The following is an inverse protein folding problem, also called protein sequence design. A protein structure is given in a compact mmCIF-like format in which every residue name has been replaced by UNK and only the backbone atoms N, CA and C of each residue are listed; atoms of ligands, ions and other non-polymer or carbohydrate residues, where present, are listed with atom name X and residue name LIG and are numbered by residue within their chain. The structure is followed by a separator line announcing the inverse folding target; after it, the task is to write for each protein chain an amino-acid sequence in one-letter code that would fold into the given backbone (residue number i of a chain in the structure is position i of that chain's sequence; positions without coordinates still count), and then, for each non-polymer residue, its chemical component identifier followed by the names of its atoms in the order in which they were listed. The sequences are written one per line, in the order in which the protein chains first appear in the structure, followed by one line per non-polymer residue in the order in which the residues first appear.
data_IF_755584461020
#
_entry.id   IF_755584461020
#
_cell.length_a   1.000
_cell.length_b   1.000
_cell.length_c   1.000
_cell.angle_alpha   90.00
_cell.angle_beta   90.00
_cell.angle_gamma   90.00
#
_symmetry.space_group_name_H-M   'P 1'
#
loop_
_entity.id
_entity.type
_entity.pdbx_description
1 polymer ?
#
# COMPACT_ATOMS: atom_id res chain seq x y z
N UNK A 1 13.22 8.91 13.69
CA UNK A 1 12.08 7.82 14.35
C UNK A 1 10.72 8.38 14.70
N UNK A 2 10.47 7.77 13.66
CA UNK A 2 8.70 8.29 14.02
C UNK A 2 7.73 7.95 14.83
N UNK A 3 7.37 9.15 15.40
CA UNK A 3 6.80 9.54 16.81
C UNK A 3 5.70 8.07 16.70
N UNK A 4 5.26 6.75 16.88
CA UNK A 4 4.13 6.05 17.54
C UNK A 4 3.44 6.60 18.18
N UNK A 5 3.42 7.28 19.56
CA UNK A 5 2.23 8.43 19.76
C UNK A 5 1.45 8.92 19.39
N UNK A 6 2.41 9.64 18.92
CA UNK A 6 1.49 10.73 17.72
C UNK A 6 0.43 9.99 17.00
N UNK A 7 0.54 8.92 16.39
CA UNK A 7 -0.24 8.27 15.40
C UNK A 7 -1.46 7.39 15.96
N UNK A 8 -1.38 6.65 17.54
CA UNK A 8 -1.82 6.12 17.87
C UNK A 8 -3.63 6.74 17.98
N UNK A 9 -3.57 8.26 18.85
CA UNK A 9 -4.79 8.16 19.01
C UNK A 9 -5.76 8.62 17.59
N UNK A 10 -5.13 8.93 16.43
CA UNK A 10 -5.90 8.83 15.43
C UNK A 10 -6.60 7.95 14.50
N UNK A 11 -6.06 6.85 15.05
CA UNK A 11 -6.22 5.36 14.31
C UNK A 11 -7.14 4.69 15.32
N UNK A 12 -7.16 4.97 17.13
CA UNK A 12 -8.03 4.68 17.64
C UNK A 12 -8.93 5.03 17.31
N UNK A 13 -9.21 5.95 16.98
CA UNK A 13 -10.99 6.77 16.97
C UNK A 13 -11.45 6.28 16.03
N UNK A 14 -10.64 5.75 14.53
CA UNK A 14 -11.27 5.51 13.29
C UNK A 14 -11.76 3.91 13.54
N UNK A 15 -10.95 3.46 14.24
CA UNK A 15 -10.92 1.86 14.96
C UNK A 15 -12.29 1.94 15.65
N UNK A 16 -12.51 2.37 16.28
CA UNK A 16 -13.74 2.19 16.91
C UNK A 16 -14.74 2.76 16.22
N UNK A 17 -15.13 3.24 15.48
CA UNK A 17 -16.14 3.44 14.09
C UNK A 17 -16.05 2.32 12.91
N UNK A 18 -14.99 1.41 13.03
CA UNK A 18 -14.64 0.31 11.60
C UNK A 18 -15.46 -1.36 12.66
N UNK A 19 -15.13 -0.77 14.21
CA UNK A 19 -15.50 -2.26 14.60
C UNK A 19 -16.81 -2.29 15.17
N UNK A 20 -17.58 -1.08 15.22
CA UNK A 20 -19.35 -0.81 14.92
C UNK A 20 -19.30 -1.40 14.08
N UNK A 21 -19.07 -1.21 12.74
CA UNK A 21 -19.34 -1.40 11.55
C UNK A 21 -19.75 -2.91 11.31
N UNK A 22 -17.98 -3.40 11.78
CA UNK A 22 -17.50 -4.72 11.01
C UNK A 22 -18.35 -5.63 11.97
N UNK A 23 -18.80 -5.19 13.23
CA UNK A 23 -19.81 -6.33 14.13
C UNK A 23 -21.71 -5.89 13.21
N UNK A 24 -21.85 -5.10 12.45
CA UNK A 24 -23.23 -5.20 11.29
C UNK A 24 -22.91 -6.71 10.81
N UNK A 25 -24.17 -7.19 10.54
CA UNK A 25 -24.10 -8.12 9.30
C UNK A 25 -23.55 -8.35 8.35
N UNK A 26 -23.78 -7.27 7.60
CA UNK A 26 -23.20 -6.98 6.16
C UNK A 26 -22.01 -6.98 6.76
N UNK A 27 -20.95 -6.74 7.30
CA UNK A 27 -19.76 -6.83 7.15
C UNK A 27 -18.98 -7.47 8.25
N UNK A 28 -19.46 -8.54 8.94
CA UNK A 28 -19.35 -9.65 9.92
C UNK A 28 -17.87 -10.69 9.31
N UNK A 29 -18.12 -10.51 8.07
CA UNK A 29 -17.21 -11.07 6.98
C UNK A 29 -15.80 -11.08 7.26
N UNK A 30 -15.70 -9.74 7.28
CA UNK A 30 -14.32 -8.71 7.30
C UNK A 30 -13.62 -8.18 8.50
N UNK A 31 -14.30 -8.89 9.98
CA UNK A 31 -14.08 -9.20 11.03
C UNK A 31 -11.92 -9.28 11.29
N UNK A 32 -12.22 -10.45 11.04
CA UNK A 32 -11.00 -11.07 11.13
C UNK A 32 -9.86 -10.64 9.57
N UNK A 33 -10.18 -10.01 8.57
CA UNK A 33 -9.02 -9.35 7.83
C UNK A 33 -8.66 -8.16 8.32
N UNK A 34 -9.65 -7.02 8.89
CA UNK A 34 -9.87 -6.20 9.79
C UNK A 34 -8.98 -6.22 11.31
N UNK A 35 -8.43 -7.00 11.30
CA UNK A 35 -7.86 -7.58 12.84
C UNK A 35 -6.10 -7.58 12.39
N UNK A 36 -5.91 -8.14 11.40
CA UNK A 36 -4.95 -8.98 10.31
C UNK A 36 -4.61 -7.43 9.76
N UNK A 37 -5.46 -6.88 9.52
CA UNK A 37 -4.56 -5.76 8.41
C UNK A 37 -3.91 -4.61 10.63
N UNK A 38 -4.51 -4.55 11.48
CA UNK A 38 -4.31 -3.81 12.15
C UNK A 38 -3.35 -4.40 13.32
N UNK A 39 -2.54 -5.21 12.48
CA UNK A 39 -1.23 -6.02 13.82
C UNK A 39 -0.04 -5.12 13.98
N UNK A 40 0.58 -5.18 14.80
CA UNK A 40 2.08 -4.59 14.73
C UNK A 40 2.88 -4.42 13.92
N UNK A 41 3.11 -5.90 13.16
CA UNK A 41 3.58 -6.34 11.76
C UNK A 41 3.23 -5.41 10.62
N UNK A 42 2.10 -5.34 10.58
CA UNK A 42 1.25 -4.44 9.38
C UNK A 42 2.29 -2.71 9.59
N UNK A 43 2.00 -2.02 10.44
CA UNK A 43 1.97 -0.92 11.18
C UNK A 43 3.81 -1.08 10.77
N UNK A 44 4.83 -1.88 11.43
CA UNK A 44 5.89 -2.19 11.27
C UNK A 44 6.48 -1.55 9.76
N UNK A 45 5.73 -2.37 8.95
CA UNK A 45 6.05 -2.40 7.57
C UNK A 45 5.50 -1.61 6.62
N UNK A 46 5.01 -0.38 7.08
CA UNK A 46 4.17 1.21 6.65
C UNK A 46 5.04 1.66 7.20
N UNK A 47 5.94 1.49 8.60
CA UNK A 47 6.36 2.31 9.04
C UNK A 47 8.09 2.72 8.32
N UNK A 48 8.45 1.43 8.02
CA UNK A 48 9.50 1.06 7.10
C UNK A 48 9.35 1.64 6.14
N UNK A 49 8.20 1.85 5.02
CA UNK A 49 8.20 2.13 4.10
C UNK A 49 8.37 3.69 3.96
N UNK A 50 7.53 4.78 4.99
CA UNK A 50 7.74 5.92 5.24
C UNK A 50 9.23 6.48 5.93
N UNK A 51 9.85 5.38 5.98
CA UNK A 51 11.31 5.28 7.06
C UNK A 51 12.49 5.76 5.44
N UNK A 52 12.27 4.82 4.54
CA UNK A 52 13.33 4.52 3.96
C UNK A 52 12.79 6.00 2.49
N UNK A 53 11.78 5.81 2.19
CA UNK A 53 10.84 7.10 1.15
C UNK A 53 11.52 8.49 1.69
N UNK A 54 11.55 8.73 3.03
CA UNK A 54 11.93 10.17 3.79
C UNK A 54 13.42 10.50 3.26
N UNK A 55 13.95 8.89 3.12
CA UNK A 55 15.86 8.91 3.06
C UNK A 55 15.85 9.65 2.10
N UNK A 56 15.35 9.35 0.49
CA UNK A 56 15.12 9.89 -0.86
C UNK A 56 15.26 11.07 -1.07
N UNK A 57 14.76 11.72 -0.17
CA UNK A 57 14.97 13.48 -0.60
C UNK A 57 14.02 13.25 -1.64
N UNK A 58 12.79 13.01 -2.18
CA UNK A 58 12.19 13.17 -3.18
C UNK A 58 11.02 14.03 -2.89
N UNK A 59 10.44 14.53 -3.62
CA UNK A 59 9.03 15.89 -3.47
C UNK A 59 7.74 14.16 -4.25
N UNK A 60 6.85 14.28 -3.35
CA UNK A 60 5.92 13.21 -3.54
C UNK A 60 4.65 13.93 -3.18
N UNK A 61 3.99 14.49 -4.18
CA UNK A 61 2.50 14.91 -4.34
C UNK A 61 1.70 13.90 -4.45
N UNK A 62 1.72 12.54 -5.49
CA UNK A 62 0.25 11.81 -5.85
C UNK A 62 1.13 10.12 -5.82
N UNK A 63 0.54 9.50 -4.75
CA UNK A 63 0.53 8.44 -4.87
C UNK A 63 -0.79 7.19 -5.51
N UNK A 64 -0.34 6.46 -5.74
CA UNK A 64 -0.96 5.23 -6.24
C UNK A 64 -0.51 3.82 -5.32
N UNK A 65 -1.58 3.43 -4.60
CA UNK A 65 -1.42 2.37 -3.19
C UNK A 65 -2.10 1.07 -4.41
N UNK A 66 -1.18 0.36 -4.26
CA UNK A 66 -1.78 -1.15 -4.93
C UNK A 66 -1.94 -2.30 -4.40
N UNK A 67 -3.15 -2.77 -4.09
CA UNK A 67 -3.82 -4.14 -2.95
C UNK A 67 -3.58 -3.42 -1.77
N UNK A 68 -3.75 -1.95 -1.33
CA UNK A 68 -3.75 -1.18 -0.35
C UNK A 68 -4.96 -1.56 0.99
N UNK A 69 -5.44 -2.68 0.41
CA UNK A 69 -6.47 -2.97 1.63
C UNK A 69 -7.07 -2.01 1.96
N UNK A 70 -7.52 -1.98 3.70
CA UNK A 70 -7.74 -1.16 3.82
C UNK A 70 -7.37 0.45 3.77
N UNK A 71 -5.97 0.37 3.92
CA UNK A 71 -4.81 1.59 3.93
C UNK A 71 -4.87 2.58 5.32
N UNK A 72 -5.68 1.81 6.52
CA UNK A 72 -5.88 2.62 7.53
C UNK A 72 -4.80 2.71 8.01
N UNK A 73 -3.11 2.40 7.89
CA UNK A 73 -2.19 2.46 8.19
C UNK A 73 -1.31 3.86 7.32
N UNK A 74 -1.12 3.17 6.35
CA UNK A 74 -0.21 4.03 5.29
C UNK A 74 -0.69 5.37 4.64
N UNK A 75 -2.65 5.40 4.59
CA UNK A 75 -3.11 6.98 4.32
C UNK A 75 -2.47 7.96 5.11
N UNK A 76 -2.54 7.54 6.50
CA UNK A 76 -2.23 8.61 7.56
C UNK A 76 -0.92 8.75 7.43
N UNK A 77 0.09 7.92 7.16
CA UNK A 77 1.50 7.96 7.11
C UNK A 77 2.19 9.08 6.18
N UNK A 78 1.67 8.54 5.56
CA UNK A 78 1.65 9.35 3.77
C UNK A 78 1.20 10.68 3.81
N UNK A 79 0.33 10.76 4.44
CA UNK A 79 -0.23 12.37 4.21
C UNK A 79 0.12 13.17 5.24
N UNK A 80 0.42 12.19 6.40
CA UNK A 80 0.41 13.16 7.72
C UNK A 80 2.45 13.69 7.57
N UNK A 81 2.72 12.47 7.58
CA UNK A 81 4.43 12.46 7.82
C UNK A 81 5.26 13.02 6.34
N UNK A 82 4.74 12.48 5.44
CA UNK A 82 5.33 12.95 3.69
C UNK A 82 4.78 14.01 3.28
N UNK A 83 3.51 14.75 3.97
CA UNK A 83 3.51 15.11 2.82
C UNK A 83 2.36 15.16 1.42
N UNK A 84 2.24 14.25 1.32
CA UNK A 84 1.58 13.41 0.10
C UNK A 84 0.04 14.00 -0.22
N UNK A 85 -0.59 14.68 -1.52
CA UNK A 85 -1.78 15.68 -1.42
C UNK A 85 -2.63 14.92 -1.53
N UNK A 86 -2.35 13.93 -2.15
CA UNK A 86 -3.54 12.80 -2.79
C UNK A 86 -2.88 11.20 -2.84
N UNK A 87 -4.08 10.47 -2.62
CA UNK A 87 -3.68 8.74 -2.72
C UNK A 87 -4.31 8.17 -3.65
N UNK A 88 -4.23 7.50 -4.45
CA UNK A 88 -5.59 6.26 -5.56
C UNK A 88 -4.64 5.50 -4.77
N UNK A 89 -5.79 4.70 -4.09
CA UNK A 89 -6.03 3.29 -3.76
C UNK A 89 -6.47 2.36 -4.87
N UNK A 90 -5.78 1.04 -5.55
CA UNK A 90 -6.37 0.24 -6.13
C UNK A 90 -6.65 -0.75 -5.41
N UNK A 91 -7.91 -1.72 -5.69
CA UNK A 91 -8.32 -2.68 -4.52
C UNK A 91 -9.05 -3.47 -5.11
N UNK A 92 -9.12 -4.99 -5.78
CA UNK A 92 -9.86 -5.95 -6.12
C UNK A 92 -10.80 -6.42 -5.46
N UNK A 93 -11.16 -6.54 -3.94
CA UNK A 93 -12.30 -6.36 -3.44
C UNK A 93 -13.08 -5.36 -2.87
N UNK A 94 -14.28 -5.69 -2.88
CA UNK A 94 -15.20 -5.17 -3.70
C UNK A 94 -15.39 -4.33 -1.95
N UNK A 95 -15.33 -5.55 -1.13
CA UNK A 95 -15.93 -5.67 0.15
C UNK A 95 -15.10 -4.68 1.29
N UNK A 96 -14.04 -3.99 0.23
CA UNK A 96 -12.67 -3.33 1.22
C UNK A 96 -13.32 -2.04 1.05
N UNK A 97 -13.87 -1.36 0.00
CA UNK A 97 -13.65 0.14 -0.30
C UNK A 97 -15.06 1.06 0.56
N UNK A 98 -15.87 0.46 1.22
CA UNK A 98 -16.42 1.04 2.05
C UNK A 98 -15.54 0.82 3.44
N UNK A 99 -15.40 0.02 3.87
CA UNK A 99 -14.66 0.19 5.21
C UNK A 99 -12.89 1.08 5.27
N UNK A 100 -12.44 0.72 3.90
CA UNK A 100 -11.42 1.91 3.53
C UNK A 100 -11.85 3.16 3.62
N UNK A 101 -13.26 3.82 3.44
CA UNK A 101 -13.76 5.22 3.58
C UNK A 101 -13.82 5.60 4.91
N UNK A 102 -14.08 4.45 6.14
CA UNK A 102 -14.47 4.41 7.17
C UNK A 102 -13.04 4.84 7.83
N UNK A 103 -12.17 3.86 7.61
CA UNK A 103 -11.00 4.19 8.40
C UNK A 103 -10.23 5.72 7.91
N UNK A 104 -10.33 6.13 6.61
CA UNK A 104 -9.94 7.03 5.97
C UNK A 104 -11.05 8.28 5.76
N UNK A 105 -11.95 8.41 7.10
CA UNK A 105 -12.96 9.22 6.32
C UNK A 105 -12.21 10.98 6.43
N UNK A 106 -11.61 10.88 7.31
CA UNK A 106 -11.27 12.53 7.13
C UNK A 106 -10.19 13.08 5.87
N UNK A 107 -9.68 12.30 5.63
CA UNK A 107 -8.63 12.02 4.22
C UNK A 107 -9.66 12.30 2.95
N UNK A 108 -10.79 11.34 2.82
CA UNK A 108 -11.64 10.97 1.93
C UNK A 108 -12.56 12.49 1.47
N UNK A 109 -12.74 13.21 3.04
CA UNK A 109 -13.79 14.60 3.19
C UNK A 109 -13.09 15.50 2.72
N UNK A 110 -11.44 15.50 2.95
CA UNK A 110 -10.65 16.46 2.62
C UNK A 110 -10.18 16.10 0.83
N UNK A 111 -10.93 15.29 0.10
CA UNK A 111 -10.53 14.77 -1.01
C UNK A 111 -9.17 14.50 -1.45
N UNK A 112 -8.39 14.02 -0.53
CA UNK A 112 -6.81 13.55 -0.47
C UNK A 112 -6.76 12.35 -0.64
N UNK A 113 -7.92 11.29 -0.59
CA UNK A 113 -7.72 9.84 -0.38
C UNK A 113 -9.04 9.67 -1.48
N UNK A 114 -8.71 8.19 -2.51
CA UNK A 114 -9.82 7.88 -3.54
C UNK A 114 -9.59 6.44 -3.47
N UNK A 115 -10.45 4.99 -3.33
CA UNK A 115 -10.11 3.84 -3.29
C UNK A 115 -11.24 3.53 -4.40
N UNK A 116 -10.44 2.64 -5.66
CA UNK A 116 -10.90 2.02 -6.90
C UNK A 116 -11.29 1.11 -6.70
N UNK A 117 -12.01 -0.14 -7.27
CA UNK A 117 -12.29 -1.35 -6.97
C UNK A 117 -11.77 -1.83 -8.79
N UNK A 118 -10.65 -2.50 -8.75
CA UNK A 118 -9.89 -2.88 -9.83
C UNK A 118 -8.87 -3.78 -9.99
N UNK A 119 -9.47 -4.65 -10.60
CA UNK A 119 -7.71 -6.14 -10.70
C UNK A 119 -6.37 -5.10 -11.78
N UNK A 120 -5.66 -4.42 -10.86
CA UNK A 120 -4.71 -3.65 -11.47
C UNK A 120 -3.83 -4.60 -12.12
N UNK A 121 -3.78 -5.91 -12.14
CA UNK A 121 -2.67 -6.77 -13.21
C UNK A 121 -3.44 -6.98 -14.69
N UNK A 122 -4.60 -6.71 -14.74
CA UNK A 122 -5.43 -6.86 -16.20
C UNK A 122 -6.18 -5.08 -16.62
N UNK A 123 -6.07 -4.59 -15.34
CA UNK A 123 -6.24 -2.63 -16.15
C UNK A 123 -5.54 -1.50 -15.60
N UNK A 124 -5.24 -1.17 -16.57
CA UNK A 124 -4.33 0.40 -16.51
C UNK A 124 -4.38 1.24 -15.25
N UNK A 125 -3.74 1.38 -14.39
CA UNK A 125 -4.35 2.62 -13.71
C UNK A 125 -4.10 3.71 -13.98
N UNK A 126 -3.81 4.35 -14.82
CA UNK A 126 -3.82 5.63 -15.71
C UNK A 126 -5.34 6.15 -15.88
N UNK A 127 -5.71 5.52 -16.60
CA UNK A 127 -7.67 5.36 -17.02
C UNK A 127 -8.39 6.12 -15.76
N UNK A 128 -8.10 6.16 -14.63
CA UNK A 128 -8.80 6.59 -13.12
C UNK A 128 -8.25 7.92 -13.17
N UNK A 129 -6.88 8.29 -13.61
CA UNK A 129 -6.58 9.64 -13.63
C UNK A 129 -7.56 10.36 -14.40
N UNK A 130 -7.64 11.73 -13.63
CA UNK A 130 -8.37 13.01 -14.48
C UNK A 130 -7.73 13.53 -15.44
N UNK A 131 -7.86 13.95 -16.98
CA UNK A 131 -7.89 14.93 -17.91
C UNK A 131 -6.59 15.70 -17.44
N UNK A 132 -5.45 15.91 -17.48
CA UNK A 132 -4.40 17.14 -17.16
C UNK A 132 -4.37 16.28 -15.45
N UNK A 133 -4.14 15.81 -15.01
CA UNK A 133 -3.76 15.40 -13.91
C UNK A 133 -2.09 14.71 -14.41
N UNK A 134 -1.09 15.32 -13.47
CA UNK A 134 0.20 14.51 -13.62
C UNK A 134 0.25 12.89 -13.14
N UNK A 135 0.81 12.59 -13.57
CA UNK A 135 1.20 11.07 -13.26
C UNK A 135 0.93 10.61 -11.58
N UNK A 136 1.52 9.57 -11.62
CA UNK A 136 2.55 9.16 -9.71
C UNK A 136 3.42 9.57 -9.55
N UNK A 137 4.09 10.31 -8.41
CA UNK A 137 5.37 10.64 -8.15
C UNK A 137 5.57 9.07 -7.57
N UNK A 138 4.56 8.06 -7.06
CA UNK A 138 5.32 7.12 -5.74
C UNK A 138 3.97 6.14 -6.77
N UNK A 139 4.87 4.59 -6.56
CA UNK A 139 3.77 3.49 -6.65
C UNK A 139 3.91 2.55 -5.72
N UNK A 140 2.88 2.46 -4.69
CA UNK A 140 3.63 1.46 -3.65
C UNK A 140 2.59 -0.04 -3.35
N UNK A 141 3.39 -1.14 -3.61
CA UNK A 141 2.36 -2.24 -3.37
C UNK A 141 3.26 -3.27 -2.24
N UNK A 142 2.09 -3.51 -1.37
CA UNK A 142 2.90 -4.14 -0.12
C UNK A 142 2.49 -5.59 -0.01
N UNK A 143 2.16 -6.09 -1.39
CA UNK A 143 1.21 -7.36 -1.13
C UNK A 143 1.68 -7.69 -2.54
N UNK A 144 2.76 -8.03 -2.97
CA UNK A 144 3.88 -8.61 -4.10
C UNK A 144 3.12 -9.90 -4.38
N UNK A 145 3.61 -10.80 -3.18
CA UNK A 145 3.26 -12.09 -2.88
C UNK A 145 1.80 -12.28 -3.20
N UNK A 146 0.46 -11.87 -3.17
CA UNK A 146 -0.64 -11.53 -3.82
C UNK A 146 -0.82 -11.41 -5.25
N UNK A 147 0.26 -11.05 -5.94
CA UNK A 147 -0.05 -10.72 -7.36
C UNK A 147 1.09 -11.50 -8.53
N UNK A 148 0.64 -11.37 -9.63
CA UNK A 148 1.83 -11.72 -10.80
C UNK A 148 3.22 -10.89 -10.74
N UNK A 149 4.37 -11.50 -11.32
CA UNK A 149 5.29 -10.54 -11.01
C UNK A 149 4.95 -9.16 -11.52
N UNK A 150 5.33 -8.24 -10.93
CA UNK A 150 5.10 -6.78 -11.00
C UNK A 150 5.47 -6.07 -12.33
N UNK A 151 6.38 -6.75 -13.21
CA UNK A 151 6.86 -6.55 -14.69
C UNK A 151 5.68 -6.52 -15.64
N UNK A 152 4.81 -6.95 -15.09
CA UNK A 152 3.65 -7.19 -15.94
C UNK A 152 2.56 -5.84 -15.57
N UNK A 153 2.26 -5.57 -14.22
CA UNK A 153 1.56 -3.90 -14.22
C UNK A 153 2.96 -2.97 -15.01
N UNK A 154 4.17 -3.12 -14.73
CA UNK A 154 5.17 -1.73 -14.91
C UNK A 154 5.23 -1.79 -16.44
N UNK A 155 4.85 -2.92 -17.44
CA UNK A 155 5.01 -2.77 -18.62
C UNK A 155 3.07 -2.25 -19.30
N UNK A 156 2.44 -2.62 -18.66
CA UNK A 156 1.16 -2.07 -19.02
C UNK A 156 0.98 -0.64 -18.82
N UNK A 157 1.90 0.16 -17.74
CA UNK A 157 1.14 1.61 -17.16
C UNK A 157 2.64 2.09 -17.22
N UNK A 158 3.42 2.10 -17.96
CA UNK A 158 4.91 2.75 -17.98
C UNK A 158 5.15 4.07 -18.83
N UNK A 159 4.00 3.92 -20.19
CA UNK A 159 3.89 4.96 -21.42
C UNK A 159 3.11 6.03 -20.52
N UNK A 160 2.08 5.80 -19.48
CA UNK A 160 1.42 6.74 -19.09
C UNK A 160 1.57 7.08 -17.98
N UNK A 161 2.88 6.66 -17.02
CA UNK A 161 2.62 7.20 -15.56
C UNK A 161 4.31 7.65 -15.68
N UNK A 162 4.15 9.20 -15.60
CA UNK A 162 5.32 9.50 -15.64
C UNK A 162 7.09 9.47 -15.09
N UNK A 163 7.33 8.46 -15.39
CA UNK A 163 8.42 7.52 -14.52
C UNK A 163 8.42 7.93 -12.94
N UNK A 164 7.66 7.59 -12.30
CA UNK A 164 6.85 7.34 -11.08
C UNK A 164 8.43 5.94 -10.19
N UNK A 165 8.50 6.84 -9.12
CA UNK A 165 9.26 5.71 -8.29
C UNK A 165 8.61 4.10 -7.84
N UNK A 166 9.14 3.56 -7.99
CA UNK A 166 8.03 2.19 -7.17
C UNK A 166 9.06 1.92 -5.80
N UNK A 167 7.62 1.73 -4.82
CA UNK A 167 8.38 0.63 -3.21
C UNK A 167 7.28 -0.54 -3.83
N UNK A 168 8.09 -1.63 -3.35
CA UNK A 168 7.25 -3.47 -3.83
C UNK A 168 8.01 -3.84 -2.06
N UNK A 169 7.04 -4.26 -1.94
CA UNK A 169 7.22 -5.49 -0.51
C UNK A 169 6.54 -6.87 -0.73
N UNK A 170 7.02 -7.87 -0.41
CA UNK A 170 6.90 -8.94 -0.36
C UNK A 170 7.24 -10.19 0.74
N UNK A 171 6.97 -11.04 0.75
CA UNK A 171 7.77 -11.94 1.97
C UNK A 171 7.91 -13.66 1.01
N UNK A 172 8.79 -14.33 2.09
CA UNK A 172 8.66 -15.74 1.77
C UNK A 172 8.27 -16.53 2.21
N UNK A 173 7.19 -16.23 2.94
CA UNK A 173 5.84 -16.85 3.76
C UNK A 173 4.81 -17.78 2.74
N UNK A 174 5.03 -18.75 2.25
CA UNK A 174 4.33 -19.72 0.84
C UNK A 174 3.34 -20.34 1.97
N UNK A 175 2.91 -20.27 2.98
CA UNK A 175 1.94 -20.84 3.93
C UNK A 175 0.96 -20.64 3.88
N UNK A 176 0.00 -19.58 3.29
CA UNK A 176 -0.67 -19.20 2.61
C UNK A 176 -1.50 -19.56 0.93
N UNK A 177 -2.38 -20.02 1.02
CA UNK A 177 -2.84 -20.06 -0.72
C UNK A 177 -3.08 -18.82 -1.62
N UNK A 178 -3.16 -18.45 -1.05
CA UNK A 178 -3.09 -16.73 -1.79
C UNK A 178 -1.73 -16.34 -1.84
N UNK A 179 -0.21 -16.66 -1.57
CA UNK A 179 0.25 -16.27 -1.85
C UNK A 179 1.35 -16.71 -2.76
N UNK A 180 0.45 -16.41 -4.34
CA UNK A 180 1.08 -16.85 -5.63
C UNK A 180 2.62 -16.23 -5.62
N UNK A 181 3.05 -15.77 -5.22
CA UNK A 181 4.55 -15.42 -6.32
C UNK A 181 5.32 -14.83 -4.60
N UNK A 182 5.35 -15.64 -3.93
CA UNK A 182 6.40 -15.23 -2.97
C UNK A 182 7.99 -15.24 -3.32
N UNK A 183 8.68 -14.45 -2.87
CA UNK A 183 10.21 -14.46 -3.39
C UNK A 183 11.07 -14.45 -2.15
N UNK A 184 12.28 -15.38 -2.63
CA UNK A 184 13.42 -15.60 -1.25
C UNK A 184 14.23 -14.14 -0.90
N UNK A 185 14.14 -13.27 -1.60
CA UNK A 185 15.00 -12.29 -1.28
C UNK A 185 15.02 -10.85 -1.99
N UNK A 186 15.20 -9.66 -1.48
CA UNK A 186 14.59 -8.17 -2.08
C UNK A 186 15.14 -8.43 -3.24
N UNK A 187 16.23 -9.22 -3.56
CA UNK A 187 17.20 -9.22 -5.19
C UNK A 187 16.22 -9.80 -6.27
N UNK A 188 15.72 -11.24 -5.70
CA UNK A 188 14.86 -11.53 -6.45
C UNK A 188 13.27 -10.60 -6.68
N UNK A 189 12.87 -10.14 -6.32
CA UNK A 189 11.38 -8.93 -6.39
C UNK A 189 12.24 -7.89 -7.03
N UNK A 190 13.42 -7.46 -7.16
CA UNK A 190 13.75 -6.54 -7.66
C UNK A 190 14.02 -6.91 -9.52
N UNK A 191 14.16 -8.26 -9.49
CA UNK A 191 14.40 -8.79 -10.60
C UNK A 191 13.60 -9.31 -11.14
N UNK A 192 12.13 -9.73 -10.42
CA UNK A 192 10.70 -9.55 -10.83
C UNK A 192 9.94 -8.33 -11.24
N UNK A 193 10.27 -7.32 -10.98
CA UNK A 193 10.42 -6.26 -11.07
C UNK A 193 10.90 -5.76 -12.28
N UNK A 194 11.77 -6.13 -12.28
CA UNK A 194 12.64 -5.61 -13.91
C UNK A 194 13.18 -4.33 -13.72
N UNK A 195 13.58 -4.01 -12.85
CA UNK A 195 14.00 -2.90 -12.18
C UNK A 195 15.66 -2.19 -12.90
N UNK A 196 16.01 -1.35 -13.47
CA UNK A 196 17.27 -0.53 -13.93
C UNK A 196 17.54 -0.04 -12.95
N UNK A 197 17.20 0.64 -12.34
CA UNK A 197 17.71 1.49 -10.74
C UNK A 197 17.22 1.20 -9.89
N UNK A 198 18.07 0.47 -8.90
CA UNK A 198 17.67 0.26 -7.54
C UNK A 198 18.02 0.94 -6.62
N UNK A 199 17.11 2.03 -5.62
CA UNK A 199 17.79 3.39 -5.26
C UNK A 199 17.63 2.53 -3.69
N UNK A 200 16.82 1.53 -3.13
CA UNK A 200 16.98 0.64 -1.82
C UNK A 200 16.59 -0.75 -2.53
N UNK A 201 17.24 -1.46 -1.44
CA UNK A 201 16.81 -3.07 -1.16
C UNK A 201 17.15 -3.18 0.06
N UNK A 202 16.14 -4.41 0.48
CA UNK A 202 16.42 -4.65 2.36
C UNK A 202 15.51 -5.82 2.53
N UNK A 203 15.49 -5.73 3.81
CA UNK A 203 15.09 -7.22 4.65
C UNK A 203 14.96 -7.04 6.42
N UNK A 204 13.85 -7.22 6.73
CA UNK A 204 13.12 -6.84 7.71
C UNK A 204 12.31 -8.40 8.21
N UNK A 205 12.65 -8.33 9.67
CA UNK A 205 12.25 -9.27 10.43
C UNK A 205 10.90 -8.44 11.17
N UNK A 206 9.57 -8.98 10.73
CA UNK A 206 8.52 -8.29 11.32
C UNK A 206 8.39 -9.23 13.07
N UNK A 207 7.54 -8.54 13.75
CA UNK A 207 7.39 -9.13 15.08
C UNK A 207 6.38 -10.33 15.29
N UNK A 208 6.19 -10.85 14.02
CA UNK A 208 5.20 -12.18 14.34
C UNK A 208 6.51 -13.12 13.89
N UNK A 209 7.84 -12.51 13.22
CA UNK A 209 9.16 -13.50 13.10
C UNK A 209 8.77 -13.36 10.93
N UNK A 210 8.03 -13.15 10.38
CA UNK A 210 7.96 -13.22 9.10
C UNK A 210 9.27 -12.35 8.60
N UNK A 211 10.05 -12.89 7.57
CA UNK A 211 10.73 -12.22 6.25
C UNK A 211 9.63 -10.66 5.67
N UNK A 212 9.83 -9.66 5.91
CA UNK A 212 9.73 -8.43 4.99
C UNK A 212 10.59 -7.96 3.85
N UNK A 213 10.29 -8.34 2.45
CA UNK A 213 11.52 -7.63 1.71
C UNK A 213 10.88 -6.46 1.14
N UNK A 214 11.71 -5.51 0.82
CA UNK A 214 11.30 -3.87 0.33
C UNK A 214 12.35 -4.04 -0.47
N UNK A 215 11.85 -3.17 -1.85
CA UNK A 215 12.96 -2.68 -2.99
C UNK A 215 12.24 -1.39 -3.51
N UNK A 216 12.91 -0.05 -3.92
CA UNK A 216 12.58 0.97 -3.86
C UNK A 216 13.69 1.14 -5.61
N UNK A 217 13.01 1.38 -6.66
CA UNK A 217 13.34 1.30 -7.64
C UNK A 217 12.66 1.89 -8.93
N UNK A 218 13.36 1.77 -9.95
CA UNK A 218 12.88 2.39 -11.62
C UNK A 218 12.85 1.52 -12.39
#
# INVERSE_FOLDING_TARGET
MVDYVKFTPAVARDWKSVQSTVRSDKYRHCERRVEDESTSSQLQSKLWIIEEVSKLRIDVDRVALLAGWYANFIVPLLIDELGVSFIHNFEIDQDVKQLSYKFNKRYKDEKKYKCYIVDVMFSPIWQYMKQGESGFDLVINTSCEHMFPMRKFLKMNRVFLDNPIYVLQSTDDDQYDDHINCVSSPDELAEQANFVDVLYSGTKILDNGMNRFMVIGK
#
